data_IF_751348594329
#
_entry.id   IF_751348594329
#
_cell.length_a   1.000
_cell.length_b   1.000
_cell.length_c   1.000
_cell.angle_alpha   90.00
_cell.angle_beta   90.00
_cell.angle_gamma   90.00
#
_symmetry.space_group_name_H-M   'P 1'
#
loop_
_entity.id
_entity.type
_entity.pdbx_description
1 polymer ?
#
# COMPACT_ATOMS: atom_id res chain seq x y z
N UNK A 1 -24.56 -72.48 -12.65
CA UNK A 1 -24.82 -71.71 -13.33
C UNK A 1 -25.08 -70.42 -13.39
N UNK A 2 -24.32 -69.32 -13.59
CA UNK A 2 -23.12 -68.74 -14.02
C UNK A 2 -22.18 -67.05 -13.63
N UNK A 3 -21.32 -67.45 -13.49
CA UNK A 3 -20.45 -65.96 -13.12
C UNK A 3 -20.29 -64.82 -14.23
N UNK A 4 -20.00 -63.25 -13.59
CA UNK A 4 -19.33 -62.70 -14.50
C UNK A 4 -19.96 -61.42 -14.61
N UNK A 5 -19.55 -59.79 -14.88
CA UNK A 5 -18.84 -59.09 -13.71
C UNK A 5 -18.77 -57.86 -14.05
N UNK A 6 -18.44 -56.88 -12.91
CA UNK A 6 -19.01 -55.11 -13.00
C UNK A 6 -17.94 -54.98 -12.07
N UNK A 7 -17.05 -54.77 -12.39
CA UNK A 7 -16.58 -53.75 -11.77
C UNK A 7 -16.85 -52.49 -12.14
N UNK A 8 -17.03 -51.13 -11.15
CA UNK A 8 -16.33 -50.05 -11.30
C UNK A 8 -16.09 -48.83 -10.32
N UNK A 9 -15.34 -48.85 -10.16
CA UNK A 9 -14.14 -47.53 -10.05
C UNK A 9 -14.88 -46.89 -8.83
N UNK A 10 -15.07 -46.50 -7.79
CA UNK A 10 -15.10 -45.61 -6.95
C UNK A 10 -13.75 -44.49 -7.35
N UNK A 11 -13.78 -43.18 -8.33
CA UNK A 11 -12.45 -42.11 -8.03
C UNK A 11 -12.75 -41.71 -6.75
N UNK A 12 -12.02 -42.28 -6.32
CA UNK A 12 -11.44 -41.50 -4.53
C UNK A 12 -11.28 -39.93 -5.29
N UNK A 13 -12.57 -39.05 -4.50
CA UNK A 13 -12.75 -37.36 -5.07
C UNK A 13 -11.94 -36.76 -4.29
N UNK A 14 -10.33 -36.70 -3.96
CA UNK A 14 -9.37 -35.67 -3.65
C UNK A 14 -10.22 -34.61 -3.63
N UNK A 15 -11.00 -34.12 -2.62
CA UNK A 15 -11.10 -32.57 -2.04
C UNK A 15 -9.82 -32.02 -2.12
N UNK A 16 -9.42 -31.56 -2.79
CA UNK A 16 -8.60 -30.30 -3.07
C UNK A 16 -9.22 -29.56 -2.35
N UNK A 17 -8.47 -29.44 -1.04
CA UNK A 17 -8.88 -28.33 -0.53
C UNK A 17 -7.97 -27.48 -1.21
N UNK A 18 -8.77 -26.26 -2.03
CA UNK A 18 -8.51 -24.91 -3.06
C UNK A 18 -8.82 -24.30 -1.52
N UNK A 19 -7.87 -23.60 -1.32
CA UNK A 19 -7.05 -23.11 0.07
C UNK A 19 -7.83 -21.58 -1.02
N UNK A 20 -9.10 -20.76 -1.13
CA UNK A 20 -9.42 -19.89 -0.96
C UNK A 20 -8.45 -18.67 -0.54
N UNK A 21 -7.73 -17.86 -1.28
CA UNK A 21 -6.60 -16.76 -0.84
C UNK A 21 -7.46 -15.84 0.04
N UNK A 22 -7.91 -15.84 0.98
CA UNK A 22 -8.36 -15.06 1.91
C UNK A 22 -8.01 -13.68 1.76
N UNK A 23 -9.20 -12.38 1.11
CA UNK A 23 -8.85 -11.71 0.89
C UNK A 23 -8.27 -10.70 1.86
N UNK A 24 -6.51 -10.51 2.07
CA UNK A 24 -6.16 -9.98 2.86
C UNK A 24 -6.29 -8.74 3.01
N UNK A 25 -6.65 -8.10 3.92
CA UNK A 25 -6.34 -6.54 4.63
C UNK A 25 -5.24 -6.09 4.09
N UNK A 26 -5.60 -5.04 3.39
CA UNK A 26 -4.40 -4.29 2.46
C UNK A 26 -3.06 -4.39 2.90
N UNK A 27 -2.17 -5.96 2.17
CA UNK A 27 -1.00 -6.16 2.94
C UNK A 27 -0.22 -5.30 2.55
N UNK A 28 0.58 -4.87 3.02
CA UNK A 28 1.77 -3.88 3.15
C UNK A 28 2.89 -4.55 2.31
N UNK A 29 2.85 -4.03 1.05
CA UNK A 29 3.71 -4.68 -0.04
C UNK A 29 5.19 -4.03 -0.38
N UNK A 30 6.34 -4.89 -0.07
CA UNK A 30 7.65 -3.88 -0.53
C UNK A 30 8.38 -5.01 -2.21
N UNK A 31 9.23 -4.26 -2.11
CA UNK A 31 10.08 -4.41 -3.40
C UNK A 31 11.69 -4.71 -3.34
N UNK A 32 12.59 -5.40 -3.38
CA UNK A 32 13.64 -5.77 -3.50
C UNK A 32 14.22 -5.02 -4.98
N UNK A 33 15.80 -4.89 -5.02
CA UNK A 33 16.35 -4.27 -6.07
C UNK A 33 17.77 -5.20 -5.45
N UNK A 34 18.15 -5.26 -7.16
CA UNK A 34 20.14 -5.77 -6.82
C UNK A 34 20.59 -4.89 -8.23
N UNK A 35 20.99 -4.03 -7.67
CA UNK A 35 21.31 -2.78 -8.71
C UNK A 35 20.37 -2.15 -8.80
N UNK A 36 19.73 -2.45 -10.48
CA UNK A 36 18.82 -1.93 -11.14
C UNK A 36 17.78 -2.89 -11.92
N UNK A 37 17.67 -4.00 -11.05
CA UNK A 37 16.57 -5.54 -11.58
C UNK A 37 15.91 -5.61 -10.12
N UNK A 38 14.82 -6.10 -10.28
CA UNK A 38 13.84 -6.61 -9.25
C UNK A 38 14.37 -8.14 -9.11
N UNK A 39 14.44 -8.39 -7.83
CA UNK A 39 14.92 -9.42 -7.07
C UNK A 39 13.57 -10.08 -6.74
N UNK A 40 12.39 -9.61 -5.78
CA UNK A 40 11.18 -9.94 -5.52
C UNK A 40 10.06 -8.88 -4.65
N UNK A 41 9.14 -9.18 -5.12
CA UNK A 41 8.13 -8.37 -4.22
C UNK A 41 7.20 -9.19 -4.09
N UNK A 42 6.30 -8.50 -2.68
CA UNK A 42 5.40 -9.17 -1.99
C UNK A 42 5.24 -8.51 -0.68
N UNK A 43 4.88 -9.42 0.23
CA UNK A 43 5.64 -9.24 1.69
C UNK A 43 6.47 -9.61 2.20
N UNK A 44 6.99 -8.70 3.28
CA UNK A 44 8.45 -8.26 3.58
C UNK A 44 8.97 -9.76 4.10
N UNK A 45 8.51 -10.37 4.47
CA UNK A 45 9.38 -11.83 4.80
C UNK A 45 9.42 -12.53 3.59
N UNK A 46 8.75 -12.38 2.36
CA UNK A 46 9.53 -13.41 0.90
C UNK A 46 10.26 -12.34 0.18
N UNK A 47 10.22 -11.45 0.39
CA UNK A 47 11.03 -10.26 -0.36
C UNK A 47 12.40 -10.76 0.46
N UNK A 48 12.59 -10.79 1.87
CA UNK A 48 14.02 -10.48 2.47
C UNK A 48 14.56 -11.96 2.18
N UNK A 49 13.55 -13.29 2.36
CA UNK A 49 13.98 -14.72 1.89
C UNK A 49 14.77 -14.83 0.67
N UNK A 50 14.05 -13.77 -0.58
CA UNK A 50 14.58 -14.60 -1.50
C UNK A 50 16.04 -13.36 -1.89
N UNK A 51 15.93 -12.00 -1.16
CA UNK A 51 16.69 -11.31 -1.29
C UNK A 51 18.39 -12.26 -0.19
N UNK A 52 18.11 -12.98 0.36
CA UNK A 52 19.15 -13.38 1.15
C UNK A 52 19.33 -14.56 0.47
N UNK A 53 18.38 -15.44 -0.13
CA UNK A 53 19.10 -16.66 -1.27
C UNK A 53 20.01 -16.17 -2.33
N UNK A 54 19.49 -14.95 -2.47
CA UNK A 54 20.68 -14.28 -3.73
C UNK A 54 21.81 -14.04 -3.31
N UNK A 55 21.79 -13.17 -1.72
CA UNK A 55 23.25 -12.98 -0.90
C UNK A 55 23.72 -14.29 -0.81
N UNK A 56 23.58 -14.74 -0.86
CA UNK A 56 24.14 -16.77 -0.06
C UNK A 56 24.18 -17.73 -1.41
N UNK A 57 24.03 -16.92 -2.25
CA UNK A 57 24.39 -17.61 -3.76
C UNK A 57 25.71 -16.43 -4.21
N UNK A 58 26.35 -16.00 -3.72
CA UNK A 58 27.52 -15.28 -3.86
C UNK A 58 27.38 -14.30 -5.35
N UNK A 59 26.23 -13.79 -5.42
CA UNK A 59 25.71 -12.80 -6.35
C UNK A 59 25.86 -10.96 -5.28
N UNK A 60 26.99 -10.62 -5.63
CA UNK A 60 27.42 -9.39 -4.96
C UNK A 60 27.28 -7.86 -5.09
N UNK A 61 25.88 -8.07 -6.07
CA UNK A 61 24.82 -6.51 -6.02
C UNK A 61 24.68 -6.16 -4.84
N UNK A 62 24.81 -4.97 -4.47
CA UNK A 62 24.53 -4.02 -3.76
C UNK A 62 22.53 -4.28 -3.55
N UNK A 63 22.10 -4.95 -2.43
CA UNK A 63 20.47 -4.94 -2.40
C UNK A 63 20.07 -3.19 -2.05
N UNK A 64 18.45 -3.51 -2.09
CA UNK A 64 18.34 -1.86 -2.03
C UNK A 64 16.70 -2.59 -1.68
N UNK A 65 15.88 -2.43 -0.39
CA UNK A 65 14.37 -2.82 -0.41
C UNK A 65 13.50 -1.27 -0.23
N UNK A 66 12.54 -1.34 -0.64
CA UNK A 66 11.32 -0.68 -0.17
C UNK A 66 9.93 -0.34 -0.49
N UNK A 67 9.49 0.39 0.64
CA UNK A 67 8.16 0.03 0.81
C UNK A 67 7.30 0.22 -0.54
N UNK A 68 6.43 -0.42 -1.01
CA UNK A 68 5.65 -0.67 -3.07
C UNK A 68 4.88 0.19 -2.86
N UNK A 69 4.25 1.05 -1.50
CA UNK A 69 3.87 2.55 -2.14
C UNK A 69 4.02 3.70 -1.12
N UNK A 70 5.00 3.79 -0.10
CA UNK A 70 5.58 4.61 0.07
C UNK A 70 6.80 5.10 -0.49
N UNK A 71 7.42 3.85 -1.29
CA UNK A 71 8.81 4.88 -1.65
C UNK A 71 9.65 4.77 -0.82
N UNK A 72 9.07 4.44 0.24
CA UNK A 72 10.63 4.42 1.31
C UNK A 72 11.45 3.36 1.37
N UNK A 73 12.88 3.63 1.49
CA UNK A 73 13.85 2.80 1.80
C UNK A 73 13.81 1.60 3.03
N UNK A 74 14.17 0.93 2.96
CA UNK A 74 14.15 -0.26 4.32
C UNK A 74 15.59 -0.72 4.15
N UNK A 75 15.96 -0.54 5.86
CA UNK A 75 17.31 -1.44 5.81
C UNK A 75 16.97 -2.14 6.71
N UNK A 76 17.42 -3.30 5.98
CA UNK A 76 16.84 -4.87 6.47
C UNK A 76 18.90 -5.34 7.00
N UNK A 77 18.98 -5.78 8.09
CA UNK A 77 20.44 -6.53 8.25
C UNK A 77 19.84 -7.98 8.02
N UNK A 78 20.75 -7.96 6.79
CA UNK A 78 20.77 -9.22 6.67
C UNK A 78 22.23 -10.34 6.82
N UNK A 79 22.68 -9.82 8.02
CA UNK A 79 23.73 -10.56 8.65
C UNK A 79 23.42 -11.68 9.37
N UNK A 80 24.23 -13.17 9.19
CA UNK A 80 23.73 -14.23 10.06
C UNK A 80 22.99 -15.65 8.65
N UNK A 81 22.47 -16.23 9.20
CA UNK A 81 21.81 -17.37 8.64
C UNK A 81 20.31 -16.85 8.19
N UNK A 82 19.64 -17.65 7.69
CA UNK A 82 18.43 -16.92 7.10
C UNK A 82 17.23 -16.78 7.93
N UNK A 83 17.67 -18.05 8.57
CA UNK A 83 16.52 -17.96 10.27
C UNK A 83 16.65 -17.11 10.99
N UNK A 84 17.63 -16.99 11.49
CA UNK A 84 18.28 -15.72 12.37
C UNK A 84 17.65 -13.93 11.87
N UNK A 85 17.62 -14.15 10.40
CA UNK A 85 17.21 -13.03 9.72
C UNK A 85 15.68 -12.73 9.81
N UNK A 86 15.04 -14.16 9.54
CA UNK A 86 13.95 -14.25 9.84
C UNK A 86 12.83 -13.80 11.12
N UNK A 87 14.10 -14.30 12.52
CA UNK A 87 13.20 -14.21 13.60
C UNK A 87 13.44 -12.40 13.84
N UNK A 88 14.51 -11.93 13.07
CA UNK A 88 14.36 -10.40 13.40
C UNK A 88 13.53 -9.58 13.21
N UNK A 89 12.89 -10.28 11.69
CA UNK A 89 11.42 -10.21 11.03
C UNK A 89 10.39 -9.86 11.58
N UNK A 90 10.23 -11.23 12.53
CA UNK A 90 8.79 -11.06 13.41
C UNK A 90 8.79 -9.98 14.61
N UNK A 91 10.22 -9.50 15.03
CA UNK A 91 9.74 -8.26 15.72
C UNK A 91 9.98 -6.77 14.99
N UNK A 92 9.67 -7.18 13.73
CA UNK A 92 10.28 -5.55 12.33
C UNK A 92 8.66 -4.48 12.76
N UNK A 93 8.38 -3.68 13.44
CA UNK A 93 7.38 -2.63 12.95
C UNK A 93 6.69 -3.32 11.92
N UNK A 94 7.55 -2.97 10.40
CA UNK A 94 6.70 -3.24 8.89
C UNK A 94 6.54 -4.67 8.68
N UNK A 95 6.70 -5.41 9.61
CA UNK A 95 6.58 -6.86 9.52
C UNK A 95 5.45 -7.37 10.13
N UNK A 96 5.16 -6.69 11.68
CA UNK A 96 3.97 -7.01 12.52
C UNK A 96 2.07 -6.21 11.37
N UNK A 97 1.02 -7.40 11.19
CA UNK A 97 -0.11 -6.96 10.89
C UNK A 97 -0.20 -4.92 11.45
N UNK A 98 -0.96 -4.33 11.12
CA UNK A 98 -1.37 -3.25 11.60
C UNK A 98 -1.76 -3.38 12.54
N UNK A 99 -1.65 -2.98 13.92
CA UNK A 99 -2.00 -3.28 15.04
C UNK A 99 -3.77 -2.80 15.11
N UNK A 100 -4.27 -3.65 14.87
CA UNK A 100 -5.73 -3.36 15.04
C UNK A 100 -5.84 -2.99 16.79
N UNK A 101 -6.23 -1.85 17.26
CA UNK A 101 -6.29 -1.59 18.35
C UNK A 101 -6.93 -2.74 19.12
N UNK A 102 -6.26 -2.81 20.61
CA UNK A 102 -6.55 -4.39 20.72
C UNK A 102 -7.99 -4.15 21.44
N UNK A 103 -9.12 -4.86 20.69
CA UNK A 103 -10.53 -5.04 20.95
C UNK A 103 -10.98 -5.16 22.30
N UNK A 104 -11.27 -4.09 22.97
CA UNK A 104 -11.67 -4.56 24.38
C UNK A 104 -12.94 -4.89 24.48
N UNK A 105 -12.71 -6.30 24.81
CA UNK A 105 -14.07 -7.34 24.63
C UNK A 105 -15.25 -6.66 25.13
N UNK A 106 -16.25 -6.12 23.76
CA UNK A 106 -17.57 -5.47 24.06
C UNK A 106 -18.84 -6.59 25.31
N UNK A 107 -18.51 -5.90 26.47
CA UNK A 107 -19.90 -6.56 27.14
C UNK A 107 -21.13 -5.87 26.47
N UNK A 108 -22.28 -6.11 26.58
CA UNK A 108 -23.86 -5.74 26.15
C UNK A 108 -23.89 -4.50 26.24
N UNK A 109 -23.13 -2.99 26.12
CA UNK A 109 -23.65 -1.78 26.53
C UNK A 109 -23.17 -0.72 25.44
N UNK A 110 -24.45 0.02 24.99
CA UNK A 110 -24.66 1.08 24.29
C UNK A 110 -22.97 1.67 23.89
N UNK A 111 -22.46 1.19 22.98
CA UNK A 111 -21.48 1.78 22.19
C UNK A 111 -20.82 3.42 22.45
N UNK A 112 -20.12 3.77 23.33
CA UNK A 112 -19.30 4.92 23.50
C UNK A 112 -18.56 5.10 22.65
N UNK A 113 -19.61 6.43 21.53
CA UNK A 113 -18.64 7.49 21.10
C UNK A 113 -17.43 8.15 21.80
N UNK A 114 -16.46 7.16 21.15
CA UNK A 114 -15.09 8.19 22.06
C UNK A 114 -14.95 9.04 21.55
N UNK A 115 -16.03 10.17 21.76
CA UNK A 115 -15.66 11.84 21.42
C UNK A 115 -14.85 12.75 22.27
N UNK A 116 -13.77 13.05 22.49
CA UNK A 116 -13.21 14.21 23.25
C UNK A 116 -13.48 15.48 22.81
N UNK A 117 -13.45 15.82 23.77
CA UNK A 117 -13.96 17.42 23.64
C UNK A 117 -13.00 18.56 23.42
N UNK A 118 -12.59 19.64 22.66
CA UNK A 118 -12.03 20.36 22.33
C UNK A 118 -12.30 21.51 22.41
N UNK A 119 -11.92 22.74 22.60
CA UNK A 119 -12.77 23.61 22.00
C UNK A 119 -12.62 24.48 20.89
N UNK A 120 -13.88 24.93 20.41
CA UNK A 120 -13.44 25.31 18.75
C UNK A 120 -14.31 26.76 18.71
N UNK A 121 -13.31 27.65 18.46
CA UNK A 121 -13.98 29.39 17.56
C UNK A 121 -14.48 29.17 16.51
N UNK A 122 -15.21 30.22 16.56
CA UNK A 122 -15.87 29.84 15.55
C UNK A 122 -16.96 31.58 15.28
N UNK A 123 -17.47 32.11 14.39
CA UNK A 123 -18.15 33.61 14.08
C UNK A 123 -19.48 33.10 14.51
N UNK A 124 -19.98 34.00 14.69
CA UNK A 124 -21.48 34.21 15.36
C UNK A 124 -22.74 33.60 14.56
N UNK A 125 -22.52 33.98 13.53
CA UNK A 125 -23.09 33.48 11.90
C UNK A 125 -23.14 32.12 12.05
N UNK A 126 -21.64 30.99 12.22
CA UNK A 126 -21.58 29.95 11.96
C UNK A 126 -22.20 29.10 13.19
N UNK A 127 -22.22 30.06 14.14
CA UNK A 127 -22.70 29.37 15.72
C UNK A 127 -24.45 29.24 15.48
N UNK A 128 -24.71 30.45 14.71
CA UNK A 128 -26.56 30.52 14.20
C UNK A 128 -26.41 29.35 13.48
N UNK A 129 -26.13 29.46 12.02
CA UNK A 129 -26.20 27.86 11.32
C UNK A 129 -25.89 27.20 11.47
N UNK A 130 -25.16 26.70 12.91
CA UNK A 130 -25.09 25.26 13.35
C UNK A 130 -26.27 25.03 14.57
N UNK A 131 -26.54 26.02 15.50
CA UNK A 131 -27.83 25.57 15.72
C UNK A 131 -29.22 25.22 15.47
N UNK A 132 -29.19 25.35 14.25
CA UNK A 132 -30.45 24.87 13.10
C UNK A 132 -30.05 23.50 12.34
N UNK A 133 -28.96 23.12 12.78
CA UNK A 133 -28.86 21.73 12.11
C UNK A 133 -29.14 20.76 12.55
N UNK A 134 -30.46 20.14 11.73
CA UNK A 134 -30.49 18.68 12.26
C UNK A 134 -29.67 17.63 13.29
N UNK A 135 -29.58 17.18 14.62
CA UNK A 135 -29.07 16.30 15.46
C UNK A 135 -27.61 17.40 16.16
N UNK A 136 -28.11 18.56 15.68
CA UNK A 136 -26.92 20.02 16.41
C UNK A 136 -25.56 19.83 16.50
N UNK A 137 -24.83 21.28 16.94
CA UNK A 137 -23.89 21.72 15.95
C UNK A 137 -22.73 20.55 15.79
N UNK A 138 -22.43 19.72 17.01
CA UNK A 138 -21.32 18.50 16.58
C UNK A 138 -21.77 17.48 15.96
N UNK A 139 -22.79 17.07 15.33
CA UNK A 139 -23.34 16.31 14.43
C UNK A 139 -22.91 16.61 12.87
N UNK A 140 -22.95 18.08 12.76
CA UNK A 140 -22.90 19.39 11.59
C UNK A 140 -21.06 19.18 11.37
N UNK A 141 -20.64 19.18 12.37
CA UNK A 141 -19.56 19.67 12.11
C UNK A 141 -18.82 18.52 12.24
N UNK A 142 -19.19 17.31 12.63
CA UNK A 142 -18.70 15.79 11.66
C UNK A 142 -19.08 15.49 10.42
N UNK A 143 -20.23 15.93 10.06
CA UNK A 143 -19.75 15.62 8.46
C UNK A 143 -19.38 16.88 7.78
N UNK A 144 -19.02 18.12 8.12
CA UNK A 144 -18.13 19.04 7.26
C UNK A 144 -16.86 18.27 7.25
N UNK A 145 -16.36 18.35 8.40
CA UNK A 145 -15.21 17.85 8.68
C UNK A 145 -14.67 15.99 7.83
N UNK A 146 -15.57 15.15 7.74
CA UNK A 146 -15.79 14.15 6.81
C UNK A 146 -16.02 14.68 5.45
N UNK A 147 -16.55 16.09 5.11
CA UNK A 147 -16.66 15.67 3.97
C UNK A 147 -15.93 16.55 3.18
N UNK A 148 -15.05 17.46 4.38
CA UNK A 148 -13.79 18.03 3.36
C UNK A 148 -12.71 16.86 3.79
N UNK A 149 -12.48 15.88 4.86
CA UNK A 149 -11.51 14.88 4.59
C UNK A 149 -12.17 14.20 3.48
N UNK A 150 -13.03 13.67 2.88
CA UNK A 150 -12.92 13.15 1.75
C UNK A 150 -13.30 13.60 0.34
N UNK A 151 -13.02 14.92 0.35
CA UNK A 151 -12.71 16.06 -0.46
C UNK A 151 -11.32 16.39 -0.42
N UNK A 152 -11.03 16.48 0.13
CA UNK A 152 -9.42 16.46 0.17
C UNK A 152 -8.42 15.23 -0.06
N UNK A 153 -8.25 14.15 0.72
CA UNK A 153 -8.14 12.54 0.60
C UNK A 153 -8.06 12.11 -0.51
N UNK A 154 -7.93 12.10 -1.60
CA UNK A 154 -8.13 12.45 -3.44
C UNK A 154 -6.51 12.94 -3.48
N UNK A 155 -6.67 14.08 -3.48
CA UNK A 155 -5.98 15.45 -3.62
C UNK A 155 -4.29 15.05 -2.58
N UNK A 156 -4.86 14.78 -1.72
CA UNK A 156 -3.87 14.33 -0.79
C UNK A 156 -2.54 12.98 -1.14
N UNK A 157 -3.41 12.09 -1.23
CA UNK A 157 -3.14 10.52 -1.63
C UNK A 157 -2.46 10.64 -2.84
N UNK A 158 -3.10 11.70 -3.87
CA UNK A 158 -2.46 11.65 -5.19
C UNK A 158 -1.20 12.43 -4.65
N UNK A 159 -0.97 13.71 -4.24
CA UNK A 159 0.28 14.16 -3.64
C UNK A 159 1.53 13.32 -2.82
N UNK A 160 0.66 12.39 -2.08
CA UNK A 160 1.59 11.21 -1.56
C UNK A 160 2.17 9.95 -2.39
N UNK A 161 1.46 10.31 -3.38
CA UNK A 161 2.24 8.88 -4.15
C UNK A 161 3.16 9.39 -5.41
N UNK A 162 3.15 11.06 -5.89
CA UNK A 162 3.63 11.74 -6.54
C UNK A 162 4.97 11.81 -4.93
N UNK A 163 4.75 12.42 -4.39
CA UNK A 163 6.25 12.14 -3.41
C UNK A 163 6.52 10.94 -3.17
N UNK A 164 6.44 9.95 -3.32
CA UNK A 164 6.65 8.61 -3.38
C UNK A 164 7.44 8.01 -4.32
N UNK A 165 6.60 8.25 -5.51
CA UNK A 165 7.72 8.21 -7.01
C UNK A 165 8.58 9.19 -6.95
N UNK A 166 8.50 10.04 -6.65
CA UNK A 166 10.12 10.94 -6.38
C UNK A 166 11.18 10.78 -5.59
N UNK A 167 10.71 10.01 -4.20
CA UNK A 167 11.51 9.53 -3.31
C UNK A 167 12.30 8.13 -4.19
N UNK A 168 11.40 7.48 -4.82
CA UNK A 168 12.57 6.13 -5.00
C UNK A 168 13.07 6.58 -6.68
N UNK A 169 12.89 7.40 -6.79
CA UNK A 169 13.28 8.09 -8.48
C UNK A 169 14.81 8.47 -7.87
N UNK A 170 14.91 9.41 -7.20
CA UNK A 170 16.31 9.82 -6.33
C UNK A 170 17.09 8.75 -5.93
N UNK A 171 16.54 7.87 -5.09
CA UNK A 171 17.39 6.99 -4.83
C UNK A 171 18.29 6.08 -5.96
N UNK A 172 17.64 5.59 -7.00
CA UNK A 172 17.95 4.69 -7.74
C UNK A 172 17.80 5.24 -9.04
N UNK A 173 17.28 6.25 -9.50
CA UNK A 173 17.42 6.85 -10.88
C UNK A 173 18.06 8.02 -10.60
N UNK A 174 18.27 8.31 -9.63
CA UNK A 174 19.03 9.92 -9.57
C UNK A 174 20.20 10.73 -10.07
N UNK A 175 20.94 9.28 -11.10
CA UNK A 175 22.16 9.58 -12.06
C UNK A 175 21.54 9.19 -13.38
N UNK A 176 20.12 9.13 -13.84
CA UNK A 176 19.92 8.84 -15.23
C UNK A 176 19.77 10.20 -16.15
N UNK A 177 19.73 9.74 -16.99
CA UNK A 177 19.95 10.79 -18.05
C UNK A 177 17.94 11.35 -18.38
N UNK A 178 18.18 12.90 -18.07
CA UNK A 178 16.38 13.44 -18.29
C UNK A 178 15.80 13.17 -16.81
N UNK A 179 16.55 12.66 -15.58
CA UNK A 179 15.99 12.88 -14.21
C UNK A 179 15.40 13.99 -13.82
N UNK A 180 16.13 15.41 -14.27
CA UNK A 180 15.22 16.43 -13.82
C UNK A 180 13.77 17.20 -14.98
N UNK A 181 13.68 16.66 -16.16
CA UNK A 181 12.62 16.61 -16.62
C UNK A 181 11.57 15.57 -16.36
N UNK A 182 11.93 14.68 -15.69
CA UNK A 182 11.05 13.44 -15.56
C UNK A 182 10.39 14.08 -14.42
N UNK A 183 11.46 14.72 -12.92
CA UNK A 183 11.03 15.18 -12.06
C UNK A 183 9.79 16.48 -12.05
N UNK A 184 9.94 17.23 -13.11
CA UNK A 184 9.23 18.74 -13.35
C UNK A 184 7.98 17.62 -13.86
N UNK A 185 7.93 16.98 -15.02
CA UNK A 185 6.64 16.30 -15.17
C UNK A 185 5.61 15.19 -14.37
N UNK A 186 6.28 14.99 -13.49
CA UNK A 186 5.61 13.85 -12.29
C UNK A 186 5.42 15.05 -11.21
N UNK A 187 5.68 16.33 -10.64
CA UNK A 187 4.88 16.91 -10.40
C UNK A 187 3.99 17.75 -10.82
N UNK A 188 4.02 18.11 -12.10
CA UNK A 188 3.47 18.83 -13.32
C UNK A 188 1.95 17.69 -13.51
N UNK A 189 2.02 16.38 -13.00
CA UNK A 189 1.05 15.57 -12.99
C UNK A 189 0.79 14.76 -14.54
N UNK A 190 2.16 15.52 -15.37
CA UNK A 190 2.15 15.00 -16.97
C UNK A 190 2.04 13.90 -16.97
N UNK A 191 1.74 12.88 -16.67
CA UNK A 191 2.04 11.50 -16.39
C UNK A 191 2.69 10.57 -17.86
N UNK A 192 2.02 11.51 -18.91
CA UNK A 192 2.44 11.20 -20.44
C UNK A 192 3.74 11.09 -20.84
N UNK A 193 3.71 11.96 -20.88
CA UNK A 193 5.39 12.74 -20.77
C UNK A 193 6.79 12.29 -20.25
N UNK A 194 5.68 11.98 -18.73
CA UNK A 194 6.96 11.43 -17.43
C UNK A 194 7.38 10.05 -18.36
N UNK A 195 6.15 8.79 -18.44
CA UNK A 195 6.56 7.64 -19.09
C UNK A 195 7.46 7.50 -20.36
N UNK A 196 7.06 9.06 -21.31
CA UNK A 196 8.20 8.90 -22.85
C UNK A 196 9.96 9.23 -22.16
N UNK A 197 9.89 9.66 -21.27
CA UNK A 197 11.49 10.52 -20.12
C UNK A 197 12.01 8.98 -19.34
N UNK A 198 11.05 8.75 -18.76
CA UNK A 198 12.33 7.41 -18.77
C UNK A 198 11.83 5.84 -19.26
N UNK A 199 11.65 6.41 -20.63
CA UNK A 199 11.49 5.29 -21.53
C UNK A 199 12.63 4.31 -21.67
N UNK A 200 13.93 5.18 -21.60
CA UNK A 200 15.10 4.21 -22.16
C UNK A 200 15.73 4.30 -20.45
N UNK A 201 15.40 4.23 -18.89
CA UNK A 201 15.58 3.74 -18.30
C UNK A 201 16.03 2.36 -18.09
N UNK A 202 16.37 1.51 -16.79
CA UNK A 202 16.69 0.55 -16.46
C UNK A 202 15.18 -0.16 -16.58
N UNK A 203 14.93 -1.60 -16.66
CA UNK A 203 13.33 -1.81 -16.99
C UNK A 203 13.19 -2.00 -15.45
N UNK A 204 14.00 -2.82 -14.42
CA UNK A 204 13.30 -2.56 -12.97
C UNK A 204 12.63 -1.47 -12.14
N UNK A 205 13.60 -0.02 -12.66
CA UNK A 205 13.30 1.35 -12.19
C UNK A 205 12.02 1.52 -12.62
N UNK A 206 11.90 1.52 -14.25
CA UNK A 206 10.96 1.90 -15.06
C UNK A 206 9.21 0.90 -14.75
N UNK A 207 9.40 -0.09 -14.30
CA UNK A 207 8.35 -1.00 -13.79
C UNK A 207 8.10 -0.42 -12.67
N UNK A 208 8.54 0.24 -11.74
CA UNK A 208 8.48 0.02 -10.45
C UNK A 208 7.64 1.81 -10.28
N UNK A 209 8.45 2.20 -11.01
CA UNK A 209 7.67 4.33 -11.14
C UNK A 209 6.80 4.08 -12.33
N UNK A 210 6.45 3.13 -13.02
CA UNK A 210 5.13 3.06 -13.75
C UNK A 210 3.48 2.83 -13.01
N UNK A 211 4.08 1.71 -11.85
CA UNK A 211 3.24 1.23 -10.66
C UNK A 211 2.65 2.65 -10.09
N UNK A 212 4.05 3.35 -9.45
CA UNK A 212 3.45 4.33 -8.48
C UNK A 212 2.35 5.18 -9.59
N UNK A 213 2.89 5.80 -10.26
CA UNK A 213 2.35 6.80 -11.40
C UNK A 213 0.19 5.57 -11.58
N UNK A 214 0.21 4.40 -11.87
CA UNK A 214 -0.56 4.07 -12.25
C UNK A 214 -1.54 4.17 -10.48
N UNK A 215 -0.95 4.09 -9.88
CA UNK A 215 -1.57 4.31 -8.26
C UNK A 215 -1.93 5.66 -7.93
N UNK A 216 -1.33 6.62 -8.68
CA UNK A 216 -1.47 8.29 -8.16
C UNK A 216 -2.69 8.60 -9.45
N UNK A 217 -2.99 7.96 -10.28
CA UNK A 217 -4.08 8.20 -11.38
C UNK A 217 -5.18 7.38 -10.65
N UNK A 218 -4.96 6.01 -10.56
CA UNK A 218 -6.35 5.63 -9.49
C UNK A 218 -6.57 6.38 -8.20
N UNK A 219 -6.78 7.25 -7.89
CA UNK A 219 -6.60 8.29 -6.68
C UNK A 219 -7.64 9.17 -7.58
N UNK A 220 -7.66 9.50 -8.99
CA UNK A 220 -8.45 10.64 -9.53
C UNK A 220 -10.25 10.43 -8.51
N UNK A 221 -10.67 11.50 -8.19
CA UNK A 221 -12.34 11.91 -7.92
C UNK A 221 -13.19 11.12 -9.00
N UNK A 222 -14.05 10.29 -9.05
CA UNK A 222 -14.69 10.35 -10.17
C UNK A 222 -15.55 11.66 -9.46
N UNK A 223 -16.13 12.63 -10.74
CA UNK A 223 -16.81 13.61 -10.50
C UNK A 223 -17.65 13.22 -10.22
N UNK A 224 -18.41 13.37 -9.21
CA UNK A 224 -19.94 12.88 -8.83
C UNK A 224 -20.85 13.71 -9.76
N UNK A 225 -21.00 13.49 -11.10
CA UNK A 225 -22.27 14.25 -11.93
C UNK A 225 -23.82 14.31 -10.59
N UNK A 226 -23.60 15.36 -10.05
CA UNK A 226 -25.27 15.39 -8.81
C UNK A 226 -26.28 15.57 -10.34
N UNK A 227 -27.41 15.32 -10.02
CA UNK A 227 -28.56 15.03 -11.23
C UNK A 227 -29.08 17.01 -10.40
N UNK A 228 -29.19 17.88 -11.20
CA UNK A 228 -29.76 19.27 -10.90
C UNK A 228 -31.45 18.83 -10.54
#
# INVERSE_FOLDING_TARGET
MVFYPGNNRHPIRTRHIFEEPQMTTAATSFVAFAGTNIVARGALSDVVRRSKERLDGGEGERLALFDDVTGRPLDIDFSGSAAEVQARLTTHPLALPPESEPGKRRGPGRPKLGVVCREVSLLPRHWGWLAEQRGGASAALRRLVDAARKGDAGQEQCRAAIDATHRFMWDMAGNQPGFEEASRSLFAQDFDTFAELISKWPEGIREQLQRFVIRARSIEPQEIEMPG
#
